data_IF_222917221542
#
_entry.id   IF_222917221542
#
_cell.length_a   1.000
_cell.length_b   1.000
_cell.length_c   1.000
_cell.angle_alpha   90.00
_cell.angle_beta   90.00
_cell.angle_gamma   90.00
#
_symmetry.space_group_name_H-M   'P 1'
#
loop_
_entity.id
_entity.type
_entity.pdbx_description
1 polymer ?
#
# COMPACT_ATOMS: atom_id res chain seq x y z
N UNK A 1 16.29 12.02 3.33
CA UNK A 1 16.60 10.84 2.20
C UNK A 1 15.36 11.39 1.12
N UNK A 2 16.03 11.55 0.09
CA UNK A 2 14.86 11.98 -0.72
C UNK A 2 14.59 10.96 -1.88
N UNK A 3 13.12 10.56 -1.76
CA UNK A 3 12.94 9.23 -2.42
C UNK A 3 12.62 9.86 -3.69
N UNK A 4 13.40 8.72 -4.95
CA UNK A 4 13.30 9.63 -6.58
C UNK A 4 12.15 8.55 -7.19
N UNK A 5 11.34 9.30 -8.45
CA UNK A 5 10.13 9.24 -8.37
C UNK A 5 10.25 7.28 -8.90
N UNK A 6 11.42 7.11 -9.73
CA UNK A 6 11.69 5.34 -9.71
C UNK A 6 11.44 4.80 -9.02
N UNK A 7 11.38 5.22 -7.08
CA UNK A 7 11.10 4.36 -6.30
C UNK A 7 9.56 3.96 -5.90
N UNK A 8 8.57 5.01 -6.35
CA UNK A 8 7.38 4.84 -5.79
C UNK A 8 6.57 3.68 -6.40
N UNK A 9 7.07 3.33 -7.88
CA UNK A 9 6.40 2.02 -8.20
C UNK A 9 6.52 0.90 -7.68
N UNK A 10 7.88 0.41 -6.82
CA UNK A 10 8.52 -0.60 -6.69
C UNK A 10 7.88 -0.95 -5.21
N UNK A 11 7.87 0.74 -4.20
CA UNK A 11 7.29 0.35 -3.26
C UNK A 11 5.71 0.59 -3.28
N UNK A 12 4.77 0.76 -4.47
CA UNK A 12 3.15 0.36 -4.44
C UNK A 12 3.54 -1.58 -4.61
N UNK A 13 4.39 -1.48 -6.03
CA UNK A 13 4.33 -3.03 -5.76
C UNK A 13 4.39 -4.00 -4.38
N UNK A 14 5.61 -3.41 -3.95
CA UNK A 14 5.81 -4.36 -2.09
C UNK A 14 4.96 -4.19 -1.18
N UNK A 15 3.92 -2.82 -1.31
CA UNK A 15 2.98 -2.78 -0.18
C UNK A 15 1.82 -3.37 -0.92
N UNK A 16 1.58 -3.56 -2.54
CA UNK A 16 0.26 -4.81 -2.60
C UNK A 16 0.57 -6.18 -2.50
N UNK A 17 1.66 -6.94 -2.78
CA UNK A 17 2.23 -7.67 -2.34
C UNK A 17 2.33 -8.17 -0.75
N UNK A 18 2.48 -7.06 0.24
CA UNK A 18 2.48 -7.61 1.47
C UNK A 18 1.30 -7.79 2.03
N UNK A 19 -0.12 -7.31 1.46
CA UNK A 19 -1.09 -6.90 1.72
C UNK A 19 -2.46 -8.36 1.24
N UNK A 20 -1.80 -9.20 0.27
CA UNK A 20 -2.64 -10.02 0.33
C UNK A 20 -3.25 -11.24 1.07
N UNK A 21 -2.68 -11.48 2.63
CA UNK A 21 -3.89 -11.59 3.92
C UNK A 21 -4.86 -10.66 4.00
N UNK A 22 -4.68 -9.25 4.00
CA UNK A 22 -5.81 -8.10 4.08
C UNK A 22 -7.17 -8.36 3.13
N UNK A 23 -6.62 -8.26 1.93
CA UNK A 23 -7.28 -8.56 0.93
C UNK A 23 -8.24 -9.75 0.72
N UNK A 24 -7.75 -10.82 1.00
CA UNK A 24 -8.54 -11.90 1.22
C UNK A 24 -9.72 -11.91 2.16
N UNK A 25 -9.31 -11.07 3.66
CA UNK A 25 -9.77 -11.12 4.67
C UNK A 25 -11.23 -9.75 4.02
N UNK A 26 -10.83 -8.81 3.37
CA UNK A 26 -11.75 -7.79 3.21
C UNK A 26 -12.33 -8.70 2.42
N UNK A 27 -12.25 -9.15 1.69
CA UNK A 27 -13.07 -10.30 0.23
C UNK A 27 -14.03 -11.12 1.20
N UNK A 28 -13.42 -11.77 1.93
CA UNK A 28 -14.49 -12.61 3.24
C UNK A 28 -15.45 -11.74 3.89
N UNK A 29 -14.95 -10.74 4.21
CA UNK A 29 -15.81 -9.81 5.04
C UNK A 29 -16.92 -8.67 3.91
N UNK A 30 -16.66 -9.21 2.45
CA UNK A 30 -17.50 -8.62 1.53
C UNK A 30 -16.95 -6.95 1.40
N UNK A 31 -16.13 -6.24 2.02
CA UNK A 31 -15.60 -5.34 2.25
C UNK A 31 -14.66 -4.74 1.00
N UNK A 32 -14.58 -3.62 -0.06
CA UNK A 32 -13.50 -2.89 -1.15
C UNK A 32 -12.70 -1.85 -0.64
N UNK A 33 -13.07 -1.21 1.11
CA UNK A 33 -12.16 -0.52 1.42
C UNK A 33 -11.58 -0.47 2.24
N UNK A 34 -10.07 -0.30 1.70
CA UNK A 34 -8.92 -0.58 2.78
C UNK A 34 -7.80 0.05 2.28
N UNK A 35 -6.42 0.33 3.39
CA UNK A 35 -5.42 0.94 3.10
C UNK A 35 -4.18 0.15 2.09
N UNK A 36 -4.02 0.68 0.68
CA UNK A 36 -3.11 0.40 0.44
C UNK A 36 -1.85 0.56 0.53
N UNK A 37 -1.65 1.78 0.96
CA UNK A 37 -0.57 2.62 0.74
C UNK A 37 -0.04 3.38 2.38
N UNK A 38 0.33 3.32 3.22
CA UNK A 38 0.79 4.07 3.94
C UNK A 38 2.14 4.94 4.64
N UNK A 39 2.78 5.63 3.81
CA UNK A 39 3.16 6.34 3.61
C UNK A 39 4.71 5.85 4.28
N UNK A 40 5.27 6.68 5.48
CA UNK A 40 6.07 6.87 6.45
C UNK A 40 6.16 4.60 6.57
N UNK A 41 5.17 4.16 7.01
CA UNK A 41 5.66 3.32 7.07
C UNK A 41 6.15 2.15 6.09
N UNK A 42 5.91 2.74 5.16
CA UNK A 42 6.10 1.83 3.76
C UNK A 42 7.75 2.66 2.88
N UNK A 43 8.31 3.40 4.03
CA UNK A 43 9.49 4.31 3.76
C UNK A 43 9.50 5.60 2.53
N UNK A 44 7.87 6.24 2.42
CA UNK A 44 7.46 7.31 1.63
C UNK A 44 6.70 8.77 1.89
N UNK A 45 7.63 9.48 2.88
CA UNK A 45 6.32 10.20 3.59
C UNK A 45 5.54 10.93 2.88
N UNK A 46 4.14 11.31 3.37
CA UNK A 46 3.28 12.27 2.88
C UNK A 46 2.76 11.81 1.51
N UNK A 47 2.56 10.64 1.54
CA UNK A 47 1.62 9.86 0.37
C UNK A 47 0.80 8.76 1.34
N UNK A 48 -0.45 8.75 1.11
CA UNK A 48 -1.64 7.41 1.70
C UNK A 48 -2.63 7.01 0.41
N UNK A 49 -2.25 6.02 -0.05
CA UNK A 49 -3.59 5.44 -0.93
C UNK A 49 -4.04 4.28 -0.58
N UNK A 50 -5.62 4.72 -0.41
CA UNK A 50 -7.08 4.23 0.12
C UNK A 50 -7.67 3.24 -1.38
N UNK A 51 -7.93 2.77 -0.85
CA UNK A 51 -8.97 1.72 -2.17
C UNK A 51 -10.46 1.78 -1.28
#
# INVERSE_FOLDING_TARGET
MSSSPVDLPERLAAALAARQGLLARCAGEGTTAYRLFHGSAEGYDGLAIDR
#
